data_IF_858842101426
#
_entry.id   IF_858842101426
#
_cell.length_a   1.000
_cell.length_b   1.000
_cell.length_c   1.000
_cell.angle_alpha   90.00
_cell.angle_beta   90.00
_cell.angle_gamma   90.00
#
_symmetry.space_group_name_H-M   'P 1'
#
loop_
_entity.id
_entity.type
_entity.pdbx_description
1 polymer ?
#
# COMPACT_ATOMS: atom_id res chain seq x y z
N UNK A 1 -27.34 59.83 12.33
CA UNK A 1 -26.45 59.72 11.76
C UNK A 1 -24.79 59.55 12.34
N UNK A 2 -24.03 58.35 12.90
CA UNK A 2 -23.62 57.47 11.60
C UNK A 2 -23.30 56.27 12.64
N UNK A 3 -23.71 54.69 12.58
CA UNK A 3 -23.07 53.34 12.89
C UNK A 3 -22.09 53.14 12.53
N UNK A 4 -21.22 52.66 12.55
CA UNK A 4 -19.58 51.72 12.14
C UNK A 4 -19.97 50.97 12.69
N UNK A 5 -20.46 49.54 11.99
CA UNK A 5 -20.67 48.17 12.45
C UNK A 5 -19.13 47.65 12.03
N UNK A 6 -18.69 47.09 13.09
CA UNK A 6 -17.17 46.08 12.53
C UNK A 6 -17.57 45.02 11.99
N UNK A 7 -17.03 44.74 10.79
CA UNK A 7 -17.30 43.67 10.02
C UNK A 7 -15.86 42.72 10.30
N UNK A 8 -16.16 41.87 11.71
CA UNK A 8 -14.98 40.74 11.62
C UNK A 8 -14.90 39.93 10.29
N UNK A 9 -14.15 39.55 9.36
CA UNK A 9 -13.54 38.74 8.23
C UNK A 9 -13.49 37.25 9.33
N UNK A 10 -14.12 36.66 9.21
CA UNK A 10 -13.41 34.83 8.96
C UNK A 10 -12.34 34.80 8.06
N UNK A 11 -11.40 34.54 8.55
CA UNK A 11 -10.06 33.87 7.52
C UNK A 11 -10.54 32.56 7.44
N UNK A 12 -10.72 31.74 6.67
CA UNK A 12 -10.95 30.10 6.64
C UNK A 12 -9.37 30.17 5.62
N UNK A 13 -8.56 29.48 7.27
CA UNK A 13 -7.10 28.98 6.50
C UNK A 13 -7.75 27.85 6.24
N UNK A 14 -7.32 28.01 4.67
CA UNK A 14 -7.34 26.04 3.74
C UNK A 14 -5.92 26.09 3.57
N UNK A 15 -5.93 24.84 4.90
CA UNK A 15 -4.47 23.65 4.57
C UNK A 15 -4.63 22.89 3.72
N UNK A 16 -3.56 23.52 2.62
CA UNK A 16 -3.29 22.31 1.37
C UNK A 16 -2.42 21.07 2.25
N UNK A 17 -2.94 20.05 3.04
CA UNK A 17 -2.55 18.74 3.39
C UNK A 17 -1.82 18.27 1.75
N UNK A 18 -0.55 17.73 1.68
CA UNK A 18 0.09 17.04 0.91
C UNK A 18 -0.38 16.15 0.51
N UNK A 19 -0.69 15.70 -0.63
CA UNK A 19 -1.60 14.58 -1.13
C UNK A 19 -0.30 13.55 -1.23
N UNK A 20 -0.59 12.83 -0.10
CA UNK A 20 0.50 11.53 -0.16
C UNK A 20 -0.57 10.57 -0.84
N UNK A 21 0.34 9.99 -1.96
CA UNK A 21 -0.48 8.41 -2.57
C UNK A 21 -1.31 7.72 -1.75
N UNK A 22 -2.89 8.07 -1.65
CA UNK A 22 -3.45 6.91 -0.69
C UNK A 22 -3.39 5.70 -0.93
N UNK A 23 -2.41 4.86 0.21
CA UNK A 23 -2.55 3.39 -0.05
C UNK A 23 -3.35 2.46 0.10
N UNK A 24 -4.43 1.94 -0.80
CA UNK A 24 -5.54 1.12 -0.50
C UNK A 24 -5.33 -0.11 -0.60
N UNK A 25 -6.35 -0.93 0.35
CA UNK A 25 -5.97 -2.04 0.47
C UNK A 25 -7.63 -2.68 0.20
N UNK A 26 -7.44 -3.74 -0.74
CA UNK A 26 -8.38 -4.34 -1.39
C UNK A 26 -8.78 -6.29 -1.11
N UNK A 27 -9.76 -6.34 -1.86
CA UNK A 27 -10.13 -8.18 -1.45
C UNK A 27 -8.98 -8.33 -3.20
N UNK A 28 -8.74 -9.74 -3.24
CA UNK A 28 -7.78 -9.96 -4.68
C UNK A 28 -9.13 -10.14 -5.74
N UNK A 29 -9.52 -9.25 -6.41
CA UNK A 29 -10.55 -9.91 -7.41
C UNK A 29 -10.09 -8.48 -8.51
N UNK A 30 -10.80 -9.94 -9.65
CA UNK A 30 -10.53 -9.22 -11.08
C UNK A 30 -8.90 -8.91 -11.45
N UNK A 31 -8.78 -8.82 -12.45
CA UNK A 31 -7.58 -8.82 -13.44
C UNK A 31 -5.84 -8.37 -12.47
N UNK A 32 -6.07 -6.97 -11.79
CA UNK A 32 -5.28 -6.82 -10.66
C UNK A 32 -4.79 -7.83 -10.14
N UNK A 33 -4.76 -8.52 -9.63
CA UNK A 33 -4.58 -9.36 -8.68
C UNK A 33 -4.33 -11.18 -9.31
N UNK A 34 -4.55 -11.12 -10.54
CA UNK A 34 -4.01 -12.72 -11.72
C UNK A 34 -2.87 -12.73 -11.22
N UNK A 35 -2.67 -14.31 -10.81
CA UNK A 35 -1.19 -15.02 -11.65
C UNK A 35 -0.69 -14.13 -12.13
N UNK A 36 -0.93 -14.11 -13.55
CA UNK A 36 -0.86 -14.00 -15.24
C UNK A 36 0.10 -12.57 -14.97
N UNK A 37 0.14 -11.71 -13.66
CA UNK A 37 0.76 -10.42 -13.32
C UNK A 37 1.92 -10.72 -12.58
N UNK A 38 2.34 -12.21 -12.01
CA UNK A 38 3.32 -11.90 -11.02
C UNK A 38 4.98 -11.43 -11.91
N UNK A 39 5.42 -10.77 -11.01
CA UNK A 39 6.44 -9.60 -11.53
C UNK A 39 7.33 -10.19 -11.00
N UNK A 40 8.21 -11.48 -12.19
CA UNK A 40 9.20 -12.06 -12.51
C UNK A 40 10.08 -11.91 -11.82
N UNK A 41 10.64 -10.45 -12.06
CA UNK A 41 12.09 -10.24 -11.65
C UNK A 41 12.17 -10.01 -9.60
N UNK A 42 11.43 -9.75 -9.10
CA UNK A 42 11.23 -9.77 -7.49
C UNK A 42 9.57 -10.71 -7.04
N UNK A 43 9.94 -11.69 -7.36
CA UNK A 43 8.23 -12.17 -7.55
C UNK A 43 7.83 -12.00 -6.05
N UNK A 44 8.20 -12.99 -5.17
CA UNK A 44 7.92 -13.22 -3.83
C UNK A 44 8.95 -12.82 -2.74
N UNK A 45 8.34 -12.24 -1.50
CA UNK A 45 9.03 -12.55 0.17
C UNK A 45 8.06 -13.42 1.37
N UNK A 46 8.90 -14.18 1.98
CA UNK A 46 7.78 -14.47 3.12
C UNK A 46 8.24 -14.48 4.34
N UNK A 47 7.28 -14.43 5.27
CA UNK A 47 7.48 -13.97 6.99
C UNK A 47 6.85 -14.54 7.59
N UNK A 48 7.15 -14.47 9.10
CA UNK A 48 6.51 -15.61 9.80
C UNK A 48 6.31 -17.12 9.71
N UNK A 49 7.31 -17.34 9.38
CA UNK A 49 7.47 -19.13 9.38
C UNK A 49 7.25 -19.48 8.17
N UNK A 50 6.73 -19.02 6.88
CA UNK A 50 6.17 -18.82 5.63
C UNK A 50 4.95 -18.54 5.92
N UNK A 51 3.79 -18.46 6.86
CA UNK A 51 2.45 -18.36 6.93
C UNK A 51 2.31 -16.63 6.34
N UNK A 52 3.02 -16.18 6.14
CA UNK A 52 2.76 -14.54 5.30
C UNK A 52 3.82 -14.41 4.01
N UNK A 53 3.22 -14.37 2.87
CA UNK A 53 3.69 -14.28 1.31
C UNK A 53 3.63 -13.05 1.23
N UNK A 54 4.14 -12.42 0.57
CA UNK A 54 4.29 -11.20 -0.27
C UNK A 54 4.66 -11.45 -1.96
N UNK A 55 3.51 -11.09 -2.44
CA UNK A 55 3.53 -11.28 -4.06
C UNK A 55 3.77 -9.98 -4.71
N UNK A 56 4.68 -9.64 -5.52
CA UNK A 56 4.76 -8.22 -6.65
C UNK A 56 4.31 -8.68 -7.59
N UNK A 57 2.81 -8.11 -8.25
CA UNK A 57 2.16 -8.07 -9.45
C UNK A 57 2.23 -6.72 -10.13
N UNK A 58 2.84 -6.96 -11.45
CA UNK A 58 2.88 -5.57 -12.66
C UNK A 58 1.76 -5.96 -13.80
N UNK A 59 1.03 -5.36 -13.58
CA UNK A 59 0.00 -5.03 -14.78
C UNK A 59 0.37 -4.69 -16.27
N UNK A 60 2.06 -4.30 -16.25
CA UNK A 60 2.28 -3.61 -17.61
C UNK A 60 1.93 -1.96 -17.53
N UNK A 61 0.83 -1.96 -17.37
CA UNK A 61 0.43 -0.71 -17.73
C UNK A 61 -0.79 -0.10 -16.78
N UNK A 62 -1.06 1.03 -16.61
CA UNK A 62 0.45 2.14 -17.22
C UNK A 62 1.83 2.34 -16.49
N UNK A 63 2.55 2.78 -17.32
CA UNK A 63 4.23 2.28 -16.86
C UNK A 63 4.43 2.97 -15.59
N UNK A 64 3.61 4.17 -15.60
CA UNK A 64 4.12 4.50 -13.67
C UNK A 64 3.64 4.12 -12.56
N UNK A 65 2.60 3.13 -12.90
CA UNK A 65 2.19 2.61 -11.38
C UNK A 65 1.76 1.01 -11.52
N UNK A 66 2.56 0.33 -12.17
CA UNK A 66 1.91 -1.11 -12.73
C UNK A 66 2.25 -1.79 -11.17
N UNK A 67 2.99 -1.81 -10.30
CA UNK A 67 3.44 -2.62 -9.33
C UNK A 67 2.39 -2.65 -8.07
N UNK A 68 1.89 -3.28 -7.84
CA UNK A 68 0.64 -3.63 -6.08
C UNK A 68 1.81 -5.23 -5.48
N UNK A 69 1.38 -5.29 -4.37
CA UNK A 69 1.64 -6.38 -3.81
C UNK A 69 0.28 -6.94 -3.07
N UNK A 70 0.29 -8.22 -3.69
CA UNK A 70 -0.25 -9.33 -2.59
C UNK A 70 -0.05 -9.95 -1.49
N UNK A 71 -0.70 -9.47 -0.51
CA UNK A 71 -0.59 -10.23 0.48
C UNK A 71 -1.04 -11.50 1.06
N UNK A 72 -0.73 -13.10 1.15
CA UNK A 72 -1.24 -14.15 1.10
C UNK A 72 -1.12 -14.20 2.74
N UNK A 73 -2.08 -14.67 3.38
CA UNK A 73 -2.50 -15.04 4.89
C UNK A 73 -3.15 -15.80 5.54
N UNK A 74 -2.61 -16.47 6.38
CA UNK A 74 -3.48 -17.15 7.20
C UNK A 74 -5.09 -17.02 7.32
N UNK A 75 -6.03 -17.55 6.89
CA UNK A 75 -7.17 -17.38 7.23
C UNK A 75 -7.70 -17.48 9.00
N UNK A 76 -8.43 -16.99 9.72
CA UNK A 76 -8.77 -17.92 11.07
C UNK A 76 -10.36 -18.36 10.86
N UNK A 77 -10.87 -17.42 9.58
CA UNK A 77 -12.14 -18.10 9.19
C UNK A 77 -12.42 -18.97 8.28
N UNK A 78 -11.62 -19.33 7.53
CA UNK A 78 -10.98 -20.39 6.46
C UNK A 78 -10.11 -21.40 6.50
N UNK A 79 -10.28 -22.75 5.83
CA UNK A 79 -9.41 -23.05 5.91
C UNK A 79 -8.25 -23.09 4.74
N UNK A 80 -8.34 -22.14 3.84
CA UNK A 80 -7.33 -22.07 3.11
C UNK A 80 -6.34 -20.79 3.04
N UNK A 81 -5.51 -20.49 2.61
CA UNK A 81 -5.06 -18.87 2.48
C UNK A 81 -6.03 -18.29 1.92
N UNK A 82 -6.21 -16.86 2.86
CA UNK A 82 -6.47 -15.70 2.34
C UNK A 82 -5.85 -14.69 1.38
N UNK A 83 -6.02 -13.40 0.05
CA UNK A 83 -5.46 -12.71 0.20
C UNK A 83 -5.88 -11.09 0.06
N UNK A 84 -5.07 -10.12 0.39
CA UNK A 84 -5.34 -8.81 0.27
C UNK A 84 -3.91 -8.38 -0.60
N UNK A 85 -5.05 -7.22 -1.79
CA UNK A 85 -4.02 -6.60 -2.76
C UNK A 85 -3.93 -5.20 -1.75
N UNK A 86 -1.97 -5.05 -1.80
CA UNK A 86 -1.70 -3.71 -1.47
C UNK A 86 -1.33 -2.27 -2.37
N UNK A 87 -2.13 -1.50 -3.14
CA UNK A 87 -1.82 -0.72 -4.41
C UNK A 87 -1.88 0.64 -3.72
N UNK A 88 -2.05 1.70 -4.93
CA UNK A 88 -2.24 2.63 -4.57
C UNK A 88 -3.57 3.24 -5.83
N UNK A 89 -3.93 4.91 -5.20
CA UNK A 89 -4.92 5.07 -6.00
C UNK A 89 -4.80 5.73 -7.50
N UNK A 90 -3.65 5.65 -7.89
CA UNK A 90 -3.04 5.27 -9.42
C UNK A 90 -2.70 3.76 -9.88
N UNK A 91 -2.80 2.98 -9.03
CA UNK A 91 -2.63 1.49 -9.84
C UNK A 91 -1.94 0.62 -8.62
N UNK A 92 -0.73 1.55 -8.15
CA UNK A 92 0.57 0.80 -7.97
C UNK A 92 1.52 1.94 -7.69
N UNK A 93 3.10 1.30 -7.84
CA UNK A 93 4.44 1.72 -7.59
C UNK A 93 4.73 1.49 -9.17
N UNK A 94 5.84 2.36 -9.15
CA UNK A 94 6.67 2.37 -10.10
C UNK A 94 7.97 1.09 -10.01
N UNK A 95 8.03 1.31 -9.15
CA UNK A 95 9.01 0.39 -8.60
C UNK A 95 9.03 -0.30 -7.37
N UNK A 96 9.47 -2.23 -7.08
CA UNK A 96 9.30 -3.02 -5.71
C UNK A 96 10.36 -3.58 -5.31
N UNK A 97 11.03 -3.69 -4.30
CA UNK A 97 11.85 -4.60 -4.14
C UNK A 97 11.45 -5.15 -3.00
N UNK A 98 10.89 -6.43 -3.18
CA UNK A 98 10.61 -7.58 -2.23
C UNK A 98 11.04 -7.87 -1.27
N UNK A 99 12.68 -8.51 -2.34
CA UNK A 99 14.07 -9.04 -1.83
C UNK A 99 14.51 -7.81 -0.43
N UNK A 100 14.43 -6.61 -0.71
CA UNK A 100 14.76 -5.46 0.42
C UNK A 100 13.76 -5.46 1.74
N UNK A 101 12.39 -5.83 1.75
CA UNK A 101 11.83 -5.53 2.67
C UNK A 101 11.96 -5.99 3.43
N UNK A 102 11.43 -5.63 5.09
CA UNK A 102 11.96 -5.67 6.79
C UNK A 102 10.56 -6.01 7.46
N UNK A 103 10.36 -6.61 7.80
CA UNK A 103 9.76 -7.39 8.98
C UNK A 103 10.08 -6.58 10.61
N UNK A 104 9.31 -6.13 11.21
CA UNK A 104 8.93 -6.00 12.44
C UNK A 104 7.48 -6.22 13.47
N UNK A 105 7.74 -7.66 14.59
CA UNK A 105 6.52 -8.22 15.09
C UNK A 105 6.25 -6.82 16.47
N UNK A 106 5.12 -6.62 16.74
CA UNK A 106 4.34 -5.93 17.66
C UNK A 106 3.24 -6.93 18.01
N UNK A 107 3.00 -7.38 19.21
CA UNK A 107 2.26 -8.49 19.84
C UNK A 107 1.08 -7.70 19.85
N UNK A 108 0.61 -6.46 20.11
CA UNK A 108 -0.35 -5.82 19.65
C UNK A 108 -0.77 -5.07 18.33
N UNK A 109 0.12 -5.44 17.90
CA UNK A 109 -0.51 -4.63 16.00
C UNK A 109 -0.21 -5.72 15.42
N UNK A 110 0.94 -6.46 15.67
CA UNK A 110 1.10 -7.64 14.76
C UNK A 110 2.48 -7.64 13.83
N UNK A 111 2.62 -8.40 12.36
CA UNK A 111 3.63 -7.80 11.55
C UNK A 111 3.52 -6.91 10.60
N UNK A 112 4.41 -6.07 11.13
CA UNK A 112 4.54 -4.75 10.19
C UNK A 112 5.73 -4.97 8.58
N UNK A 113 5.64 -5.22 8.22
CA UNK A 113 6.15 -5.13 6.72
C UNK A 113 6.70 -3.86 6.05
N UNK A 114 7.97 -3.52 6.11
CA UNK A 114 8.35 -2.47 5.76
C UNK A 114 8.88 -2.79 4.16
N UNK A 115 8.36 -2.17 3.20
CA UNK A 115 8.72 -2.28 1.57
C UNK A 115 9.42 -1.48 0.69
N UNK A 116 10.72 -1.56 0.56
CA UNK A 116 10.99 -0.42 -0.15
C UNK A 116 10.35 -0.01 -1.84
N UNK A 117 9.81 0.95 -2.12
CA UNK A 117 9.19 1.14 -3.05
C UNK A 117 9.27 2.57 -3.95
N UNK A 118 9.12 2.84 -5.52
CA UNK A 118 9.30 3.84 -6.03
C UNK A 118 7.75 4.29 -6.28
N UNK A 119 7.51 5.95 -6.21
CA UNK A 119 6.32 6.30 -6.79
C UNK A 119 6.81 7.47 -8.15
N UNK A 120 6.50 7.13 -9.53
CA UNK A 120 6.56 8.01 -10.49
C UNK A 120 6.26 9.12 -10.24
N UNK A 121 7.47 9.84 -10.55
CA UNK A 121 7.30 11.50 -10.42
C UNK A 121 6.51 11.61 -11.75
N UNK A 122 7.48 11.45 -13.08
CA UNK A 122 7.46 12.24 -14.51
C UNK A 122 8.13 10.88 -15.53
N UNK A 123 8.73 11.38 -16.38
CA UNK A 123 9.03 10.13 -17.60
C UNK A 123 9.96 9.51 -17.63
N UNK A 124 10.95 10.34 -16.48
CA UNK A 124 12.42 10.03 -16.54
C UNK A 124 12.67 9.86 -15.02
N UNK A 125 11.97 10.25 -14.05
CA UNK A 125 12.48 10.36 -12.27
C UNK A 125 11.74 9.28 -11.71
N UNK A 126 11.69 8.89 -11.01
CA UNK A 126 10.44 7.85 -9.25
C UNK A 126 11.32 8.42 -8.23
N UNK A 127 10.57 8.51 -7.56
CA UNK A 127 10.73 9.31 -5.83
C UNK A 127 10.81 7.79 -5.14
N UNK A 128 11.55 7.38 -4.49
CA UNK A 128 12.02 6.11 -3.48
C UNK A 128 11.40 6.54 -2.21
N UNK A 129 10.29 5.75 -1.82
CA UNK A 129 9.74 5.85 -0.65
C UNK A 129 9.89 4.31 -0.06
N UNK A 130 8.96 4.00 1.00
CA UNK A 130 8.52 3.11 2.04
C UNK A 130 6.79 2.91 1.64
N UNK A 131 5.99 1.39 1.07
CA UNK A 131 4.97 1.31 2.21
C UNK A 131 4.98 0.20 3.30
N UNK A 132 4.25 0.41 4.12
CA UNK A 132 4.23 -0.38 5.64
C UNK A 132 3.29 -1.20 5.24
N UNK A 133 3.15 -2.63 5.28
CA UNK A 133 1.52 -3.59 5.49
C UNK A 133 1.75 -4.27 6.93
N UNK A 134 1.02 -3.97 7.82
CA UNK A 134 0.37 -4.40 9.26
C UNK A 134 -0.63 -5.43 8.63
N UNK A 135 0.15 -6.85 8.99
CA UNK A 135 -0.90 -8.07 9.00
C UNK A 135 -1.03 -8.33 10.69
N UNK A 136 -2.21 -7.81 11.46
CA UNK A 136 -2.89 -8.42 12.48
C UNK A 136 -2.90 -10.09 12.10
N UNK A 137 -2.15 -11.01 12.83
CA UNK A 137 -2.64 -11.99 12.75
C UNK A 137 -3.60 -13.01 13.04
N UNK A 138 -3.83 -12.07 14.44
CA UNK A 138 -4.93 -12.82 15.29
C UNK A 138 -6.43 -12.02 14.95
N UNK A 139 -6.43 -11.19 14.15
CA UNK A 139 -7.69 -10.60 13.76
C UNK A 139 -8.02 -10.92 11.81
N UNK A 140 -7.11 -11.13 11.19
CA UNK A 140 -6.88 -11.38 9.72
C UNK A 140 -7.00 -9.55 9.57
N UNK A 141 -6.84 -8.58 9.69
CA UNK A 141 -6.97 -7.19 9.18
C UNK A 141 -5.41 -7.25 9.04
N UNK A 142 -5.68 -6.16 7.84
CA UNK A 142 -4.52 -5.63 7.19
C UNK A 142 -4.35 -4.32 6.91
N UNK A 143 -3.45 -3.57 7.08
CA UNK A 143 -3.68 -2.16 6.73
C UNK A 143 -2.19 -1.60 6.01
N UNK A 144 -2.43 -0.84 5.64
CA UNK A 144 -1.22 -0.23 4.53
C UNK A 144 -0.91 1.51 4.73
N UNK A 145 0.38 2.14 4.37
CA UNK A 145 0.47 3.09 4.74
C UNK A 145 2.14 3.36 3.77
#
# INVERSE_FOLDING_TARGET
MMSAIIRAALVLGLTAAPVLAQVKVSACEGFRASAENVYWTDPTRTFANGAIRLVALDTQEPVCCVLSVMVVYPSKDEPFPQCRLVSTESGGWANMFLSRAKAQYDPVKGLSVAIPVETYVDGVNNHATTVTVTINQATGEIVAR
#
